data_IF_311927231553
#
_entry.id   IF_311927231553
#
_cell.length_a   1.000
_cell.length_b   1.000
_cell.length_c   1.000
_cell.angle_alpha   90.00
_cell.angle_beta   90.00
_cell.angle_gamma   90.00
#
_symmetry.space_group_name_H-M   'P 1'
#
loop_
_entity.id
_entity.type
_entity.pdbx_description
1 polymer ?
#
# COMPACT_ATOMS: atom_id res chain seq x y z
N UNK A 1 20.24 0.73 -1.60
CA UNK A 1 19.20 -0.31 -2.30
C UNK A 1 18.16 -0.66 -1.94
N UNK A 2 17.50 -1.26 -2.70
CA UNK A 2 15.82 -1.54 -2.99
C UNK A 2 15.54 -3.00 -3.12
N UNK A 3 15.16 -3.23 -2.04
CA UNK A 3 14.21 -4.62 -2.14
C UNK A 3 12.88 -4.71 -3.21
N UNK A 4 12.62 -5.56 -3.80
CA UNK A 4 11.44 -5.67 -5.11
C UNK A 4 10.27 -5.97 -4.01
N UNK A 5 10.41 -7.03 -3.38
CA UNK A 5 9.01 -7.36 -2.75
C UNK A 5 8.72 -6.90 -1.64
N UNK A 6 9.38 -5.74 -1.39
CA UNK A 6 8.83 -4.76 -0.02
C UNK A 6 8.69 -3.59 -0.50
N UNK A 7 9.35 -2.75 -0.92
CA UNK A 7 9.47 -1.21 -1.95
C UNK A 7 8.84 -1.67 -3.36
N UNK A 8 8.49 -2.58 -4.10
CA UNK A 8 7.51 -2.37 -5.13
C UNK A 8 6.23 -2.62 -4.83
N UNK A 9 6.04 -3.43 -3.67
CA UNK A 9 4.69 -4.08 -3.26
C UNK A 9 3.90 -2.21 -2.39
N UNK A 10 4.89 -1.49 -1.40
CA UNK A 10 4.27 -0.77 -1.08
C UNK A 10 3.95 0.45 -1.97
N UNK A 11 5.21 0.94 -3.30
CA UNK A 11 4.65 1.65 -4.11
C UNK A 11 3.33 1.61 -4.94
N UNK A 12 3.12 0.07 -5.76
CA UNK A 12 2.31 -0.04 -6.38
C UNK A 12 0.77 -0.10 -5.25
N UNK A 13 1.16 -0.58 -4.39
CA UNK A 13 -0.20 -0.25 -2.91
C UNK A 13 -0.37 1.18 -2.87
N UNK A 14 0.36 2.18 -2.41
CA UNK A 14 0.49 2.91 -2.55
C UNK A 14 -0.62 4.01 -3.67
N UNK A 15 -0.11 3.54 -4.99
CA UNK A 15 -0.74 4.09 -6.09
C UNK A 15 -2.29 3.78 -6.58
N UNK A 16 -1.96 2.43 -5.87
CA UNK A 16 -3.72 2.02 -6.22
C UNK A 16 -4.77 2.57 -4.92
N UNK A 17 -4.02 2.95 -3.97
CA UNK A 17 -5.08 3.52 -2.80
C UNK A 17 -5.27 4.65 -2.68
N UNK A 18 -4.21 5.60 -3.55
CA UNK A 18 -4.79 6.72 -4.00
C UNK A 18 -5.84 7.26 -4.99
N UNK A 19 -5.97 6.45 -5.73
CA UNK A 19 -6.87 5.89 -6.74
C UNK A 19 -7.91 5.44 -6.45
N UNK A 20 -8.20 4.80 -5.27
CA UNK A 20 -9.46 4.09 -4.60
C UNK A 20 -9.82 5.26 -3.75
N UNK A 21 -9.38 6.13 -2.96
CA UNK A 21 -9.28 7.08 -2.28
C UNK A 21 -9.77 8.01 -3.17
N UNK A 22 -9.65 8.53 -4.26
CA UNK A 22 -10.64 9.69 -5.04
C UNK A 22 -11.64 8.86 -5.27
N UNK A 23 -11.72 7.46 -5.51
CA UNK A 23 -13.30 7.19 -6.14
C UNK A 23 -14.32 7.33 -4.91
N UNK A 24 -13.77 7.19 -3.68
CA UNK A 24 -14.45 6.81 -2.19
C UNK A 24 -14.64 8.31 -2.48
N UNK A 25 -14.00 9.44 -2.58
CA UNK A 25 -13.91 11.16 -2.33
C UNK A 25 -13.71 10.95 -0.48
N UNK A 26 -12.50 10.49 -0.29
CA UNK A 26 -11.75 10.69 0.76
C UNK A 26 -10.29 10.83 0.34
N UNK A 27 -9.84 11.61 1.48
CA UNK A 27 -8.30 11.71 1.77
C UNK A 27 -7.47 10.94 2.37
N UNK A 28 -6.07 10.86 2.02
CA UNK A 28 -5.16 10.22 3.42
C UNK A 28 -5.37 10.80 4.78
N UNK A 29 -5.39 12.15 4.59
CA UNK A 29 -5.64 12.64 6.47
C UNK A 29 -6.79 12.03 7.01
N UNK A 30 -7.61 11.61 6.26
CA UNK A 30 -9.15 11.24 7.20
C UNK A 30 -9.51 9.87 7.11
N UNK A 31 -8.58 9.04 6.63
CA UNK A 31 -8.81 7.76 6.00
C UNK A 31 -8.11 6.68 7.16
N UNK A 32 -9.16 6.32 7.58
CA UNK A 32 -8.29 4.81 8.62
C UNK A 32 -7.65 3.39 7.84
N UNK A 33 -6.55 3.50 7.99
CA UNK A 33 -6.17 1.90 7.35
C UNK A 33 -5.65 0.71 8.34
N UNK A 34 -5.65 -0.12 8.01
CA UNK A 34 -5.57 -1.36 8.42
C UNK A 34 -4.26 -1.96 7.79
N UNK A 35 -3.17 -2.72 8.46
CA UNK A 35 -2.24 -2.87 7.54
C UNK A 35 -2.05 -4.49 8.45
N UNK A 36 -2.71 -5.43 8.08
CA UNK A 36 -2.35 -6.97 8.40
C UNK A 36 -1.08 -7.78 8.16
N UNK A 37 0.33 -7.98 8.74
CA UNK A 37 0.93 -8.27 8.52
C UNK A 37 2.14 -7.92 8.70
N UNK A 38 2.98 -7.41 9.82
CA UNK A 38 4.50 -6.56 10.09
C UNK A 38 5.71 -7.20 9.85
N UNK A 39 5.46 -7.95 9.06
CA UNK A 39 6.37 -8.74 8.03
C UNK A 39 7.03 -7.35 7.16
N UNK A 40 8.29 -7.70 6.32
CA UNK A 40 9.07 -6.60 5.65
C UNK A 40 8.21 -5.84 4.41
N UNK A 41 7.13 -6.47 4.07
CA UNK A 41 6.33 -6.14 2.53
C UNK A 41 5.11 -4.74 3.68
N UNK A 42 4.88 -5.12 4.95
CA UNK A 42 3.83 -4.73 5.60
C UNK A 42 4.61 -3.24 6.49
N UNK A 43 5.54 -3.37 6.67
CA UNK A 43 6.79 -2.34 7.28
C UNK A 43 7.19 -1.19 6.48
N UNK A 44 7.34 -1.74 4.96
CA UNK A 44 7.27 -1.05 3.71
C UNK A 44 6.07 -0.27 3.50
N UNK A 45 5.15 -1.15 3.74
CA UNK A 45 3.92 -0.63 2.72
C UNK A 45 3.26 1.11 4.03
N UNK A 46 3.50 0.51 5.36
CA UNK A 46 3.08 1.28 6.21
C UNK A 46 3.93 2.60 6.14
N UNK A 47 5.12 2.67 5.74
CA UNK A 47 6.05 3.76 6.21
C UNK A 47 5.74 4.02 4.89
N UNK A 48 5.81 4.03 3.67
CA UNK A 48 5.12 4.44 2.33
C UNK A 48 3.71 5.38 2.42
N UNK A 49 3.04 4.79 3.16
CA UNK A 49 1.61 5.73 3.61
C UNK A 49 1.61 6.87 4.37
N UNK A 50 2.64 6.41 5.58
CA UNK A 50 3.02 7.53 6.35
C UNK A 50 3.43 8.66 5.63
N UNK A 51 4.69 8.49 4.31
CA UNK A 51 4.94 9.35 3.93
C UNK A 51 4.54 10.17 3.10
N UNK A 52 3.03 9.58 2.78
CA UNK A 52 2.44 9.94 1.73
C UNK A 52 0.89 11.07 2.45
N UNK A 53 1.62 10.95 4.01
CA UNK A 53 0.34 11.45 4.48
C UNK A 53 -0.77 11.08 5.49
N UNK A 54 -0.56 9.97 5.31
CA UNK A 54 -1.43 8.55 6.06
C UNK A 54 -1.25 9.00 7.59
N UNK A 55 -2.43 9.40 8.11
CA UNK A 55 -2.23 9.58 10.05
C UNK A 55 -2.65 8.19 10.65
N UNK A 56 -3.94 8.09 10.50
CA UNK A 56 -4.86 6.85 11.43
C UNK A 56 -4.88 5.39 10.68
N UNK A 57 -3.31 4.76 11.19
CA UNK A 57 -2.88 3.63 10.33
C UNK A 57 -2.58 2.24 11.52
N UNK A 58 -3.24 0.86 11.88
CA UNK A 58 -2.76 0.50 12.62
C UNK A 58 -2.75 -1.17 11.58
N UNK A 59 -1.38 -0.84 12.16
CA UNK A 59 -0.63 -2.65 11.90
C UNK A 59 -0.59 -3.81 12.70
N UNK A 60 -0.83 -4.83 12.28
CA UNK A 60 -1.04 -5.91 13.04
C UNK A 60 0.22 -6.96 12.77
N UNK A 61 0.41 -8.17 13.67
CA UNK A 61 0.96 -9.14 13.81
C UNK A 61 0.53 -10.30 14.03
N UNK A 62 0.86 -11.29 14.15
CA UNK A 62 0.36 -12.70 14.32
C UNK A 62 -0.16 -12.72 15.90
N UNK A 63 0.23 -11.41 17.09
CA UNK A 63 -0.68 -11.21 18.29
C UNK A 63 -1.27 -10.26 18.42
N UNK A 64 -1.94 -9.24 17.08
CA UNK A 64 -2.71 -8.10 17.36
C UNK A 64 -1.79 -6.50 16.43
N UNK A 65 -2.52 -5.78 17.05
CA UNK A 65 -2.13 -4.26 16.70
C UNK A 65 -0.87 -4.09 17.30
N UNK A 66 -0.21 -3.70 16.62
CA UNK A 66 0.99 -3.15 17.29
C UNK A 66 1.62 -1.97 17.97
N UNK A 67 1.51 -2.09 19.28
CA UNK A 67 1.46 -0.80 20.16
C UNK A 67 2.61 -1.18 21.27
N UNK A 68 2.93 0.05 21.85
CA UNK A 68 4.13 0.08 22.89
C UNK A 68 4.24 -0.76 24.26
N UNK A 69 2.60 -0.66 24.58
CA UNK A 69 2.38 -1.72 25.53
C UNK A 69 2.75 -2.89 25.59
N UNK A 70 2.86 -3.43 24.07
CA UNK A 70 3.43 -5.40 23.73
C UNK A 70 4.87 -4.74 24.00
N UNK A 71 5.50 -6.04 24.45
CA UNK A 71 7.01 -6.29 25.23
C UNK A 71 7.30 -6.96 24.28
N UNK A 72 6.67 -7.82 23.01
CA UNK A 72 7.42 -8.72 22.41
C UNK A 72 7.68 -8.41 21.39
N UNK A 73 7.67 -6.38 21.01
CA UNK A 73 7.76 -6.16 19.69
C UNK A 73 9.71 -5.77 19.58
N UNK A 74 10.08 -6.64 18.42
CA UNK A 74 12.03 -6.21 17.83
C UNK A 74 11.82 -4.51 16.94
N UNK A 75 13.05 -3.99 17.60
CA UNK A 75 13.16 -2.33 17.70
C UNK A 75 12.50 -2.02 16.21
N UNK A 76 12.07 -2.49 14.56
CA UNK A 76 11.77 -2.19 13.82
C UNK A 76 9.76 -1.91 14.04
N UNK A 77 9.29 -2.94 14.84
CA UNK A 77 7.71 -3.01 15.22
C UNK A 77 7.26 -1.91 16.56
N UNK A 78 8.36 -1.77 16.92
CA UNK A 78 8.16 -1.00 18.09
C UNK A 78 8.71 0.59 18.06
N UNK A 79 9.31 1.22 16.98
CA UNK A 79 9.41 2.32 15.66
C UNK A 79 8.07 2.10 15.32
N UNK A 80 7.23 1.25 14.50
CA UNK A 80 6.63 1.12 13.72
C UNK A 80 5.08 1.48 14.87
N UNK A 81 5.00 0.78 16.09
CA UNK A 81 3.69 1.10 16.73
C UNK A 81 3.92 2.81 17.22
N UNK A 82 4.88 2.99 17.61
CA UNK A 82 5.00 4.35 17.93
C UNK A 82 4.96 5.52 16.73
N UNK A 83 4.56 5.10 15.83
CA UNK A 83 4.29 5.87 14.74
C UNK A 83 3.20 5.95 14.28
N UNK A 84 2.29 4.49 14.67
CA UNK A 84 1.17 4.17 14.38
C UNK A 84 0.15 4.42 14.99
N UNK A 85 -0.38 3.46 15.89
CA UNK A 85 -1.48 3.00 16.62
C UNK A 85 -1.15 3.38 17.79
N UNK A 86 -0.31 4.05 18.50
CA UNK A 86 -0.47 4.64 19.51
C UNK A 86 -0.88 6.08 19.39
N UNK A 87 -0.74 6.82 18.12
CA UNK A 87 -1.57 8.18 17.98
C UNK A 87 -2.84 7.86 18.40
N UNK A 88 -3.40 6.85 17.78
CA UNK A 88 -4.73 7.05 18.01
C UNK A 88 -5.28 5.42 19.01
N UNK A 89 -4.94 5.42 19.77
CA UNK A 89 -4.71 4.73 21.35
C UNK A 89 -5.39 3.01 20.35
N UNK A 90 -5.09 2.80 19.36
CA UNK A 90 -5.41 1.31 18.78
C UNK A 90 -4.55 0.10 19.10
N UNK A 91 -5.71 -0.36 19.85
CA UNK A 91 -4.90 -2.21 20.56
C UNK A 91 -5.80 -3.23 20.11
N UNK A 92 -5.83 -4.64 20.59
CA UNK A 92 -6.42 -5.69 20.67
C UNK A 92 -6.09 -6.31 19.23
N UNK A 93 -6.85 -6.96 18.79
CA UNK A 93 -6.71 -7.76 17.42
C UNK A 93 -7.15 -7.57 16.15
N UNK A 94 -7.31 -8.55 15.12
CA UNK A 94 -7.89 -8.14 13.99
C UNK A 94 -9.52 -7.60 13.97
N UNK A 95 -10.13 -8.19 14.57
CA UNK A 95 -11.38 -8.14 14.79
C UNK A 95 -11.81 -6.42 15.68
N UNK A 96 -11.25 -5.68 16.51
CA UNK A 96 -10.79 -4.39 16.99
C UNK A 96 -10.33 -3.52 16.14
N UNK A 97 -9.49 -3.68 15.33
CA UNK A 97 -9.02 -3.04 14.30
C UNK A 97 -9.58 -2.87 12.73
N UNK A 98 -10.37 -3.88 12.57
CA UNK A 98 -11.37 -3.40 11.46
C UNK A 98 -12.25 -2.75 11.45
N UNK A 99 -13.42 -2.42 12.78
CA UNK A 99 -14.22 -2.22 13.31
C UNK A 99 -14.73 -0.81 13.10
N UNK A 100 -14.73 -0.08 11.93
CA UNK A 100 -14.90 1.04 11.16
C UNK A 100 -13.99 1.79 10.53
N UNK A 101 -13.11 0.84 10.30
CA UNK A 101 -12.07 0.64 9.00
C UNK A 101 -12.46 0.91 7.93
N UNK A 102 -12.00 2.27 7.35
CA UNK A 102 -11.95 2.59 5.67
C UNK A 102 -10.84 1.68 4.84
N UNK A 103 -9.87 1.24 5.56
CA UNK A 103 -9.08 0.42 4.24
C UNK A 103 -8.50 -0.48 4.99
N UNK A 104 -8.41 -1.52 4.47
CA UNK A 104 -7.52 -3.40 5.03
C UNK A 104 -6.95 -3.86 3.81
N UNK A 105 -5.32 -3.35 4.21
CA UNK A 105 -4.13 -3.87 3.17
C UNK A 105 -3.82 -5.41 3.93
N UNK A 106 -4.25 -6.63 3.42
CA UNK A 106 -3.45 -7.81 3.91
C UNK A 106 -2.10 -7.74 3.42
N UNK A 107 -0.97 -8.46 3.88
CA UNK A 107 0.00 -8.78 3.36
C UNK A 107 0.73 -9.91 4.60
N UNK A 108 -0.43 -10.83 5.37
CA UNK A 108 0.02 -11.58 6.04
C UNK A 108 0.24 -13.02 5.80
N UNK A 109 -0.76 -13.17 4.64
CA UNK A 109 -0.84 -14.68 3.94
C UNK A 109 -2.13 -15.12 4.96
N UNK A 110 -2.70 -15.31 6.05
CA UNK A 110 -3.98 -15.13 6.59
C UNK A 110 -4.89 -14.95 6.46
N UNK A 111 -6.55 -15.59 6.77
CA UNK A 111 -7.73 -15.59 6.22
C UNK A 111 -8.45 -14.60 7.37
N UNK A 112 -8.99 -13.68 6.65
CA UNK A 112 -9.82 -12.57 7.38
C UNK A 112 -11.22 -12.98 7.45
N UNK A 113 -12.26 -13.66 8.64
CA UNK A 113 -13.27 -13.75 8.97
C UNK A 113 -14.42 -12.57 7.74
N UNK A 114 -15.27 -13.39 7.34
CA UNK A 114 -16.44 -12.36 6.89
C UNK A 114 -17.02 -11.56 7.74
N UNK A 115 -17.46 -11.96 9.49
CA UNK A 115 -18.09 -11.35 10.11
C UNK A 115 -17.00 -10.14 10.18
N UNK A 116 -15.93 -10.13 10.69
CA UNK A 116 -14.72 -8.86 10.68
C UNK A 116 -15.06 -7.74 9.08
N UNK A 117 -14.81 -8.62 8.32
CA UNK A 117 -14.93 -7.52 6.99
C UNK A 117 -16.28 -6.98 7.19
N UNK A 118 -17.78 -7.12 7.47
CA UNK A 118 -18.56 -7.16 7.44
C UNK A 118 -19.00 -5.74 8.57
N UNK A 119 -18.08 -5.54 9.14
CA UNK A 119 -17.53 -4.32 10.23
C UNK A 119 -16.90 -3.41 9.63
N UNK A 120 -16.03 -3.13 8.64
CA UNK A 120 -15.85 -1.87 8.20
C UNK A 120 -16.60 -1.06 7.81
N UNK A 121 -16.00 0.23 7.83
CA UNK A 121 -16.51 1.34 7.26
C UNK A 121 -17.63 1.06 5.94
N UNK A 122 -18.93 1.75 5.50
CA UNK A 122 -19.43 1.52 4.48
C UNK A 122 -17.98 2.30 3.36
N UNK A 123 -18.42 1.84 1.99
CA UNK A 123 -17.70 2.20 1.00
C UNK A 123 -15.99 1.63 1.26
N UNK A 124 -16.05 0.62 2.02
CA UNK A 124 -14.64 0.15 2.16
C UNK A 124 -13.55 -0.42 1.26
N UNK A 125 -12.45 -0.40 1.37
CA UNK A 125 -11.50 -0.47 0.30
C UNK A 125 -10.52 -1.83 0.80
N UNK A 126 -10.30 -3.02 0.30
CA UNK A 126 -10.12 -4.16 0.42
C UNK A 126 -9.12 -4.64 -0.29
N UNK A 127 -8.12 -4.63 -0.18
CA UNK A 127 -6.35 -5.34 -0.33
C UNK A 127 -5.91 -6.40 -0.05
N UNK A 128 -6.56 -7.37 -0.97
CA UNK A 128 -6.05 -8.63 0.15
C UNK A 128 -4.94 -9.52 -1.37
N UNK A 129 -3.60 -8.99 -0.83
CA UNK A 129 -1.92 -9.02 -1.27
C UNK A 129 -1.61 -10.06 -1.39
N UNK A 130 -1.69 -11.37 -0.30
CA UNK A 130 -1.07 -12.51 -0.01
C UNK A 130 -1.89 -13.40 -1.71
N UNK A 131 -0.53 -14.38 -2.32
CA UNK A 131 -0.70 -15.25 -3.00
C UNK A 131 -0.69 -16.90 -2.54
N UNK A 132 -0.96 -17.63 -3.20
CA UNK A 132 -2.42 -17.45 -3.98
C UNK A 132 -3.71 -17.46 -3.60
N UNK A 133 -3.77 -17.38 -2.49
CA UNK A 133 -4.67 -17.28 -1.89
C UNK A 133 -5.36 -15.89 -0.85
N UNK A 134 -5.63 -15.20 -1.07
CA UNK A 134 -5.63 -13.46 -0.69
C UNK A 134 -6.55 -13.92 0.91
N UNK A 135 -6.12 -12.56 1.48
CA UNK A 135 -6.34 -12.27 2.89
C UNK A 135 -8.05 -12.13 2.79
N UNK A 136 -8.43 -12.05 2.43
CA UNK A 136 -10.25 -11.65 1.41
C UNK A 136 -10.66 -12.19 0.09
N UNK A 137 -11.33 -13.22 0.04
CA UNK A 137 -10.83 -14.02 -1.30
C UNK A 137 -12.37 -12.49 -1.86
N UNK A 138 -11.72 -12.45 -3.02
CA UNK A 138 -12.75 -10.89 -3.82
C UNK A 138 -14.40 -11.08 -3.57
N UNK A 139 -14.41 -12.48 -4.38
CA UNK A 139 -16.14 -12.77 -4.28
C UNK A 139 -17.08 -12.17 -2.55
N UNK A 140 -16.15 -12.07 -1.88
CA UNK A 140 -16.16 -12.28 -0.40
C UNK A 140 -16.16 -10.60 -0.07
N UNK A 141 -15.15 -10.08 -0.75
CA UNK A 141 -14.52 -8.55 -0.29
C UNK A 141 -15.98 -8.10 -0.58
N UNK A 142 -16.40 -8.03 -2.10
CA UNK A 142 -17.44 -7.33 -3.03
C UNK A 142 -18.51 -7.17 -2.13
N UNK A 143 -18.94 -7.89 -1.95
CA UNK A 143 -20.04 -7.68 -0.68
C UNK A 143 -19.80 -6.21 0.12
N UNK A 144 -19.24 -6.52 0.51
CA UNK A 144 -18.48 -5.28 1.77
C UNK A 144 -17.65 -4.14 1.44
N UNK A 145 -17.11 -4.31 0.21
CA UNK A 145 -15.96 -3.40 -0.04
C UNK A 145 -16.37 -2.66 -1.62
N UNK A 146 -15.99 -1.18 -1.60
CA UNK A 146 -16.20 -0.75 -2.94
C UNK A 146 -15.16 -0.99 -3.96
N UNK A 147 -13.69 -0.73 -3.66
CA UNK A 147 -13.15 -1.09 -4.29
C UNK A 147 -12.28 -2.36 -3.55
N UNK A 148 -11.88 -3.46 -4.53
CA UNK A 148 -10.75 -4.64 -4.35
C UNK A 148 -10.01 -4.83 -4.94
N UNK A 149 -8.58 -5.02 -4.11
CA UNK A 149 -7.54 -4.96 -5.14
C UNK A 149 -6.59 -6.39 -4.51
N UNK A 150 -6.04 -7.07 -5.44
CA UNK A 150 -5.32 -8.27 -4.97
C UNK A 150 -4.08 -8.62 -5.83
N UNK A 151 -3.22 -9.37 -4.99
CA UNK A 151 -1.83 -9.88 -6.07
C UNK A 151 -1.92 -10.59 -6.77
N UNK A 152 -2.76 -11.44 -7.39
CA UNK A 152 -3.70 -12.38 -8.43
C UNK A 152 -3.82 -11.16 -9.64
N UNK A 153 -3.49 -11.96 -10.78
CA UNK A 153 -3.55 -11.81 -12.30
C UNK A 153 -4.95 -11.99 -12.71
N UNK A 154 -5.99 -13.29 -12.08
CA UNK A 154 -7.38 -13.20 -12.61
C UNK A 154 -8.16 -12.38 -12.14
N UNK A 155 -7.90 -11.60 -11.12
CA UNK A 155 -8.74 -10.61 -11.07
C UNK A 155 -8.10 -8.97 -11.42
N UNK A 156 -9.25 -8.04 -11.48
CA UNK A 156 -9.30 -6.87 -11.65
C UNK A 156 -8.23 -5.94 -10.26
N UNK A 157 -7.96 -5.40 -10.72
CA UNK A 157 -6.66 -4.85 -9.65
C UNK A 157 -5.91 -4.88 -9.59
N UNK A 158 -4.72 -5.71 -10.09
CA UNK A 158 -3.64 -6.92 -9.60
C UNK A 158 -2.77 -5.75 -9.05
N UNK A 159 -2.66 -6.13 -7.62
CA UNK A 159 -1.23 -5.30 -7.34
C UNK A 159 0.13 -5.75 -7.44
N UNK A 160 0.72 -5.86 -8.29
CA UNK A 160 1.78 -6.56 -9.07
C UNK A 160 3.40 -5.52 -9.20
N UNK A 161 4.24 -5.90 -8.70
CA UNK A 161 5.48 -4.74 -8.08
C UNK A 161 6.37 -4.81 -9.24
N UNK A 162 6.15 -6.07 -10.45
CA UNK A 162 6.03 -5.51 -12.08
C UNK A 162 6.11 -3.69 -12.53
N UNK A 163 5.24 -3.50 -11.56
CA UNK A 163 4.82 -2.02 -12.33
C UNK A 163 5.64 -0.83 -12.21
N UNK A 164 6.30 -0.92 -10.89
CA UNK A 164 6.92 0.16 -10.04
C UNK A 164 8.51 -0.75 -11.05
N UNK A 165 9.19 -1.53 -10.10
CA UNK A 165 10.24 -1.82 -10.15
C UNK A 165 11.24 -1.61 -11.60
N UNK A 166 10.44 -2.17 -12.91
CA UNK A 166 11.42 -1.67 -14.29
C UNK A 166 11.66 -0.25 -14.16
N UNK A 167 10.42 0.11 -14.49
CA UNK A 167 10.40 2.04 -14.25
C UNK A 167 11.27 2.87 -13.02
N UNK A 168 11.30 2.43 -11.84
CA UNK A 168 12.39 2.65 -10.86
C UNK A 168 13.74 2.52 -11.08
N UNK A 169 14.03 1.64 -11.48
CA UNK A 169 15.60 1.17 -11.80
C UNK A 169 16.11 2.18 -13.11
N UNK A 170 15.19 1.80 -14.19
CA UNK A 170 15.38 2.75 -15.69
C UNK A 170 15.61 4.11 -14.99
N UNK A 171 14.52 4.86 -14.69
CA UNK A 171 15.18 6.45 -13.80
C UNK A 171 16.16 6.85 -13.07
N UNK A 172 16.27 5.43 -12.28
CA UNK A 172 17.47 5.68 -11.48
C UNK A 172 18.87 6.06 -12.23
N UNK A 173 19.09 4.70 -13.30
CA UNK A 173 20.13 4.37 -14.02
C UNK A 173 20.09 5.71 -15.39
N UNK A 174 18.97 6.46 -15.58
CA UNK A 174 19.43 7.57 -16.67
C UNK A 174 19.66 8.26 -16.20
N UNK A 175 19.91 8.41 -15.08
CA UNK A 175 20.53 10.08 -13.97
C UNK A 175 21.86 9.74 -13.44
N UNK A 176 21.88 8.69 -13.41
CA UNK A 176 22.91 7.63 -12.91
C UNK A 176 23.34 8.22 -11.01
N UNK A 177 21.90 7.77 -10.29
CA UNK A 177 21.61 8.13 -9.30
C UNK A 177 22.13 7.34 -8.08
N UNK A 178 22.89 7.92 -7.38
CA UNK A 178 23.36 7.01 -6.13
C UNK A 178 22.85 6.79 -5.14
N UNK A 179 21.23 6.39 -4.84
CA UNK A 179 20.71 6.14 -4.30
C UNK A 179 19.00 5.62 -4.45
N UNK A 180 18.15 4.79 -3.81
CA UNK A 180 17.12 5.00 -3.97
C UNK A 180 16.19 6.18 -2.99
N UNK A 181 15.59 7.07 -3.48
CA UNK A 181 15.09 7.89 -1.77
C UNK A 181 13.21 7.39 -1.61
N UNK A 182 13.10 7.95 -0.24
CA UNK A 182 11.72 7.77 -0.37
C UNK A 182 11.06 8.48 -1.54
N UNK A 183 11.58 9.84 -1.71
CA UNK A 183 10.81 10.66 -2.82
C UNK A 183 11.00 9.92 -4.27
N UNK A 184 11.82 9.61 -4.63
CA UNK A 184 11.74 8.74 -5.48
C UNK A 184 10.54 7.63 -5.60
N UNK A 185 10.24 6.81 -4.51
CA UNK A 185 9.43 5.29 -4.41
C UNK A 185 7.72 6.56 -4.38
N UNK A 186 7.98 7.52 -4.19
CA UNK A 186 6.41 8.27 -4.21
C UNK A 186 6.01 8.85 -5.45
N UNK A 187 7.68 9.56 -6.06
CA UNK A 187 6.64 10.16 -7.34
C UNK A 187 6.85 8.77 -8.20
N UNK A 188 7.12 7.13 -8.07
CA UNK A 188 6.65 6.35 -8.56
C UNK A 188 5.55 5.96 -8.09
N UNK A 189 4.91 5.96 -7.49
CA UNK A 189 3.51 5.57 -7.29
C UNK A 189 2.54 6.77 -8.00
N UNK A 190 2.70 8.29 -7.35
CA UNK A 190 2.11 8.86 -7.98
C UNK A 190 2.28 8.82 -9.80
N UNK A 191 3.23 8.70 -10.36
CA UNK A 191 3.38 8.72 -11.56
C UNK A 191 1.89 7.16 -12.10
N UNK A 192 1.90 6.09 -11.33
CA UNK A 192 1.19 4.70 -11.67
C UNK A 192 -0.06 5.34 -11.57
N UNK A 193 -0.44 5.99 -10.49
CA UNK A 193 -1.56 6.68 -10.61
C UNK A 193 -2.65 7.72 -11.27
N UNK A 194 -1.43 8.42 -11.99
CA UNK A 194 -1.56 9.41 -12.70
C UNK A 194 -1.94 8.66 -14.32
N UNK A 195 -1.85 7.31 -14.20
CA UNK A 195 -2.23 7.02 -15.61
C UNK A 195 -3.41 6.32 -15.59
N UNK A 196 -4.68 6.10 -14.80
CA UNK A 196 -5.47 6.21 -15.12
C UNK A 196 -6.96 6.85 -14.14
N UNK A 197 -6.19 8.00 -13.76
CA UNK A 197 -6.89 9.08 -12.91
C UNK A 197 -8.34 9.40 -13.78
N UNK A 198 -7.79 9.42 -15.20
CA UNK A 198 -8.74 10.30 -16.12
C UNK A 198 -10.37 8.88 -16.60
N UNK A 199 -9.67 7.56 -15.94
CA UNK A 199 -10.70 5.99 -16.35
C UNK A 199 -11.12 5.55 -15.48
N UNK A 200 -10.84 6.18 -14.23
CA UNK A 200 -11.14 5.52 -12.80
C UNK A 200 -12.54 4.83 -12.83
N UNK A 201 -12.84 3.37 -12.11
CA UNK A 201 -13.72 2.63 -11.92
C UNK A 201 -13.15 1.70 -11.06
N UNK A 202 -14.06 1.13 -10.41
CA UNK A 202 -13.89 0.57 -9.23
C UNK A 202 -13.27 -0.90 -9.45
N UNK A 203 -13.12 -1.46 -10.53
CA UNK A 203 -12.30 -2.21 -11.01
C UNK A 203 -11.02 -1.82 -11.95
N UNK A 204 -10.60 -0.50 -12.20
CA UNK A 204 -9.75 -0.01 -12.59
C UNK A 204 -9.39 1.22 -11.74
N UNK A 205 -8.36 0.48 -10.33
CA UNK A 205 -7.62 1.96 -9.48
C UNK A 205 -5.89 1.63 -9.94
N UNK A 206 -5.74 0.77 -10.61
CA UNK A 206 -4.23 0.76 -11.39
C UNK A 206 -4.00 0.02 -12.57
N UNK A 207 -2.82 0.54 -12.92
CA UNK A 207 -2.78 0.19 -14.57
C UNK A 207 -2.83 -1.21 -14.42
N UNK A 208 -2.56 -1.92 -15.85
CA UNK A 208 -2.46 -3.16 -16.21
C UNK A 208 -0.72 -3.52 -16.13
N UNK A 209 -0.22 -5.09 -15.71
CA UNK A 209 1.09 -5.35 -15.89
C UNK A 209 1.64 -4.87 -17.11
N UNK A 210 1.13 -4.75 -18.01
CA UNK A 210 1.58 -4.61 -19.87
C UNK A 210 1.29 -3.40 -20.17
N UNK A 211 0.80 -2.38 -19.73
CA UNK A 211 0.27 -1.11 -20.03
C UNK A 211 1.81 -0.67 -20.59
N UNK A 212 2.40 0.08 -21.58
CA UNK A 212 3.47 0.20 -22.39
C UNK A 212 3.45 1.67 -21.67
N UNK A 213 2.44 2.22 -21.18
CA UNK A 213 2.92 3.93 -20.92
C UNK A 213 3.30 3.82 -19.23
N UNK A 214 3.07 2.48 -18.51
CA UNK A 214 3.92 2.31 -17.38
C UNK A 214 5.67 2.39 -17.26
N UNK A 215 6.17 2.15 -18.17
CA UNK A 215 7.76 1.68 -17.60
C UNK A 215 8.42 3.38 -18.14
N UNK A 216 8.45 3.94 -19.21
CA UNK A 216 8.15 5.46 -19.66
C UNK A 216 7.63 6.21 -18.36
N UNK A 217 6.60 6.23 -17.86
CA UNK A 217 6.04 7.57 -16.98
C UNK A 217 6.90 7.34 -15.36
N UNK A 218 7.19 5.77 -14.63
CA UNK A 218 7.48 6.05 -13.79
C UNK A 218 9.05 6.40 -14.14
N UNK A 219 9.86 5.50 -14.75
CA UNK A 219 10.93 6.14 -15.41
C UNK A 219 11.56 7.73 -15.25
N UNK A 220 10.25 8.31 -15.66
CA UNK A 220 10.52 9.72 -16.04
C UNK A 220 10.43 10.39 -14.80
N UNK A 221 9.19 10.07 -13.65
CA UNK A 221 8.93 10.81 -12.18
C UNK A 221 10.23 10.37 -11.36
N UNK A 222 11.21 9.23 -11.90
CA UNK A 222 11.99 8.57 -10.83
C UNK A 222 13.01 9.48 -10.87
N UNK A 223 13.53 10.12 -12.21
CA UNK A 223 14.56 10.35 -12.59
C UNK A 223 14.72 11.86 -11.95
N UNK A 224 13.35 12.54 -12.17
CA UNK A 224 12.94 13.91 -11.79
C UNK A 224 13.36 13.91 -10.20
N UNK A 225 12.94 13.01 -9.48
CA UNK A 225 12.82 12.69 -8.19
C UNK A 225 13.87 12.74 -8.05
N UNK A 226 15.01 12.34 -8.42
CA UNK A 226 16.06 12.07 -8.06
C UNK A 226 17.13 13.15 -8.21
N UNK A 227 16.66 13.97 -9.67
CA UNK A 227 17.27 15.24 -9.15
C UNK A 227 16.53 16.29 -7.74
N UNK A 228 15.33 16.60 -7.85
CA UNK A 228 15.37 16.91 -6.82
C UNK A 228 16.04 16.49 -5.32
N UNK A 229 16.32 15.49 -4.89
CA UNK A 229 16.50 15.13 -4.06
C UNK A 229 17.96 15.07 -3.90
N UNK A 230 18.69 15.26 -4.82
CA UNK A 230 20.22 15.33 -4.96
C UNK A 230 20.96 14.65 -4.81
N UNK A 231 20.61 13.39 -5.44
CA UNK A 231 20.94 12.49 -5.58
C UNK A 231 21.51 11.85 -7.43
N UNK A 232 20.70 12.34 -8.55
CA UNK A 232 21.31 12.59 -9.64
C UNK A 232 23.00 12.79 -9.57
N UNK A 233 23.47 12.08 -10.75
CA UNK A 233 25.03 12.64 -10.94
C UNK A 233 25.15 12.87 -12.29
N UNK A 234 24.30 12.86 -12.83
CA UNK A 234 23.82 13.35 -14.69
C UNK A 234 22.94 14.33 -14.92
#
# INVERSE_FOLDING_TARGET
VFHDDQHGTAVVTLAALENALALTARTMAETRVVVSGAGAAGVAVARILLAAGLRDLAVLDRQGVLNSQRHDLTPVKRALALDTADHFGRTGGLAEALDGADVYIGVSGGQVPEEHVARMAPDAIIFGLANPNPEVHPDLAHKYARVVATGRSDFPNQINNVLAFPGIFRGAFDVQASAITEGMKLAAAQALAGLVVDELREDLVIPGPFDPRVGPAVASAVAEAARRDGVARA
#
